data_IF_541393107100
#
_entry.id   IF_541393107100
#
_cell.length_a   1.000
_cell.length_b   1.000
_cell.length_c   1.000
_cell.angle_alpha   90.00
_cell.angle_beta   90.00
_cell.angle_gamma   90.00
#
_symmetry.space_group_name_H-M   'P 1'
#
loop_
_entity.id
_entity.type
_entity.pdbx_description
1 polymer ?
#
# COMPACT_ATOMS: atom_id res chain seq x y z
N UNK A 1 10.21 15.40 16.36
CA UNK A 1 8.95 15.31 15.94
C UNK A 1 8.68 13.88 15.17
N UNK A 2 7.52 13.20 15.52
CA UNK A 2 7.17 11.68 15.41
C UNK A 2 5.95 11.65 14.25
N UNK A 3 5.66 12.42 13.90
CA UNK A 3 4.23 12.41 12.83
C UNK A 3 4.70 12.53 11.79
N UNK A 4 5.37 11.12 10.46
CA UNK A 4 5.31 11.28 10.11
C UNK A 4 5.07 12.33 8.22
N UNK A 5 5.92 12.94 7.56
CA UNK A 5 5.11 13.43 6.28
C UNK A 5 6.15 13.62 5.72
N UNK A 6 6.02 12.95 4.27
CA UNK A 6 6.72 12.25 3.48
C UNK A 6 7.38 13.16 2.29
N UNK A 7 9.18 13.45 2.19
CA UNK A 7 9.53 13.75 1.88
C UNK A 7 10.01 13.64 0.20
N UNK A 8 10.31 14.29 -0.73
CA UNK A 8 10.68 13.97 -2.03
C UNK A 8 11.49 13.25 -2.40
N UNK A 9 12.59 12.52 -1.31
CA UNK A 9 13.48 11.19 -1.51
C UNK A 9 12.64 10.02 -0.89
N UNK A 10 11.55 10.19 -0.24
CA UNK A 10 11.00 9.22 0.03
C UNK A 10 9.70 8.49 -0.54
N UNK A 11 9.61 9.24 -1.39
CA UNK A 11 8.67 9.16 -2.89
C UNK A 11 9.52 8.24 -4.42
N UNK A 12 8.74 7.31 -4.69
CA UNK A 12 9.33 6.61 -6.08
C UNK A 12 9.18 7.88 -6.92
N UNK A 13 9.38 7.61 -8.16
CA UNK A 13 9.29 8.09 -9.65
C UNK A 13 7.21 7.61 -9.81
N UNK A 14 6.71 8.81 -10.12
CA UNK A 14 5.35 7.80 -10.99
C UNK A 14 4.97 7.71 -12.11
N UNK A 15 4.77 6.41 -12.35
CA UNK A 15 4.18 6.63 -14.07
C UNK A 15 2.88 7.09 -13.69
N UNK A 16 2.00 7.87 -14.68
CA UNK A 16 0.78 8.44 -14.68
C UNK A 16 0.08 7.56 -16.55
N UNK A 17 -0.92 7.31 -16.27
CA UNK A 17 -1.46 6.90 -17.86
C UNK A 17 -3.30 7.23 -17.35
N UNK A 18 -3.89 7.66 -18.28
CA UNK A 18 -5.32 8.16 -18.16
C UNK A 18 -6.35 7.58 -18.89
N UNK A 19 -7.39 6.99 -18.87
CA UNK A 19 -8.43 6.14 -19.62
C UNK A 19 -9.72 7.07 -19.76
N UNK A 20 -9.99 7.91 -20.68
CA UNK A 20 -10.96 8.41 -20.82
C UNK A 20 -12.46 8.08 -20.99
N UNK A 21 -12.77 7.87 -19.86
CA UNK A 21 -14.71 7.61 -20.21
C UNK A 21 -15.68 8.36 -19.68
N UNK A 22 -15.94 9.49 -20.31
CA UNK A 22 -17.35 10.40 -20.61
C UNK A 22 -18.33 10.09 -19.19
N UNK A 23 -18.57 11.04 -18.71
CA UNK A 23 -19.83 10.84 -17.47
C UNK A 23 -20.75 10.70 -18.31
N UNK A 24 -22.01 10.62 -18.31
CA UNK A 24 -23.66 10.91 -18.95
C UNK A 24 -24.33 11.56 -18.08
N UNK A 25 -24.47 11.98 -17.47
CA UNK A 25 -25.20 12.53 -16.10
C UNK A 25 -24.86 13.66 -16.29
N UNK A 26 -23.59 14.72 -16.40
CA UNK A 26 -23.57 15.82 -16.46
C UNK A 26 -22.93 16.77 -17.82
N UNK A 27 -23.36 17.70 -18.14
CA UNK A 27 -23.15 18.61 -19.57
C UNK A 27 -21.97 18.48 -19.73
N UNK A 28 -21.13 18.04 -19.39
CA UNK A 28 -19.62 18.40 -19.34
C UNK A 28 -18.85 17.29 -19.81
N UNK A 29 -19.28 16.08 -19.43
CA UNK A 29 -18.95 14.75 -19.56
C UNK A 29 -18.10 14.59 -18.58
N UNK A 30 -17.63 15.75 -17.59
CA UNK A 30 -16.34 14.90 -16.65
C UNK A 30 -16.62 14.21 -15.16
N UNK A 31 -15.68 13.51 -14.76
CA UNK A 31 -15.62 13.22 -13.43
C UNK A 31 -14.51 14.12 -12.22
N UNK A 32 -14.74 13.66 -11.13
CA UNK A 32 -13.83 14.05 -10.31
C UNK A 32 -12.81 12.79 -9.86
N UNK A 33 -11.63 13.10 -9.66
CA UNK A 33 -10.58 12.62 -9.68
C UNK A 33 -9.32 13.21 -7.80
N UNK A 34 -10.00 13.65 -7.52
CA UNK A 34 -8.75 14.36 -6.25
C UNK A 34 -8.59 13.73 -5.21
N UNK A 35 -9.09 12.55 -4.90
CA UNK A 35 -8.88 11.58 -4.12
C UNK A 35 -8.88 10.32 -4.58
N UNK A 36 -8.46 10.02 -5.61
CA UNK A 36 -8.26 9.18 -6.47
C UNK A 36 -7.00 7.56 -5.84
N UNK A 37 -6.11 8.66 -5.83
CA UNK A 37 -4.90 8.90 -5.78
C UNK A 37 -4.84 8.10 -3.76
N UNK A 38 -5.14 8.84 -3.04
CA UNK A 38 -5.61 8.67 -1.81
C UNK A 38 -6.12 7.96 -1.38
N UNK A 39 -6.92 7.15 -2.33
CA UNK A 39 -7.93 6.06 -2.10
C UNK A 39 -7.38 4.37 -2.76
N UNK A 40 -6.76 4.77 -4.06
CA UNK A 40 -5.74 3.67 -4.72
C UNK A 40 -4.19 3.36 -3.78
N UNK A 41 -3.55 4.07 -3.67
CA UNK A 41 -2.41 4.09 -3.09
C UNK A 41 -2.67 3.24 -1.62
N UNK A 42 -2.83 3.63 -0.94
CA UNK A 42 -2.76 2.76 0.35
C UNK A 42 -3.11 1.35 0.68
N UNK A 43 -3.90 0.47 -0.34
CA UNK A 43 -4.00 -0.74 -0.20
C UNK A 43 -3.41 -1.25 -1.77
N UNK A 44 -2.90 -0.72 -3.15
CA UNK A 44 -1.67 -0.80 -3.54
C UNK A 44 -0.33 -0.90 -2.90
N UNK A 45 0.03 -0.18 -2.06
CA UNK A 45 0.98 -0.45 -0.78
C UNK A 45 1.16 -2.03 0.01
N UNK A 46 0.09 -2.06 0.74
CA UNK A 46 -0.23 -3.10 1.50
C UNK A 46 -0.46 -4.43 0.55
N UNK A 47 -1.00 -4.67 -0.05
CA UNK A 47 -0.64 -5.50 -1.25
C UNK A 47 0.39 -6.34 -1.56
N UNK A 48 1.12 -5.37 -2.20
CA UNK A 48 2.71 -5.26 -2.73
C UNK A 48 3.57 -5.99 -1.33
N UNK A 49 3.19 -5.16 -0.48
CA UNK A 49 4.29 -5.69 0.85
C UNK A 49 4.22 -7.37 1.43
N UNK A 50 2.41 -7.34 1.20
CA UNK A 50 1.76 -8.58 1.76
C UNK A 50 2.35 -9.80 0.92
N UNK A 51 2.36 -9.27 -0.72
CA UNK A 51 2.82 -10.23 -1.32
C UNK A 51 3.86 -10.89 -1.28
N UNK A 52 5.17 -9.67 -1.07
CA UNK A 52 6.62 -9.90 -0.86
C UNK A 52 6.64 -11.05 0.22
N UNK A 53 6.06 -11.15 1.49
CA UNK A 53 5.99 -11.33 2.73
C UNK A 53 4.84 -12.66 2.69
N UNK A 54 4.29 -13.21 1.65
CA UNK A 54 3.06 -14.04 1.57
C UNK A 54 3.86 -15.73 1.63
N UNK A 55 4.84 -16.03 1.33
CA UNK A 55 5.84 -17.46 1.50
C UNK A 55 6.23 -17.23 3.30
N UNK A 56 6.02 -16.77 3.86
CA UNK A 56 6.34 -17.00 5.12
C UNK A 56 4.97 -17.20 6.03
N UNK A 57 3.53 -17.04 5.68
CA UNK A 57 2.61 -17.27 5.96
C UNK A 57 1.68 -16.47 6.57
N UNK A 58 1.96 -15.12 6.45
CA UNK A 58 1.28 -13.47 6.42
C UNK A 58 0.41 -13.81 5.74
N UNK A 59 -0.99 -13.80 6.04
CA UNK A 59 -2.18 -13.16 5.43
C UNK A 59 -2.56 -11.73 5.44
N UNK A 60 -2.05 -11.32 6.64
CA UNK A 60 -2.63 -9.93 6.67
C UNK A 60 -1.91 -8.92 7.23
N UNK A 61 -1.89 -7.40 6.73
CA UNK A 61 -1.07 -6.57 7.52
C UNK A 61 -1.38 -5.45 7.85
N UNK A 62 -1.48 -5.10 9.38
CA UNK A 62 -2.04 -3.38 9.52
C UNK A 62 -1.07 -2.34 9.03
N UNK A 63 -1.58 -1.27 8.96
CA UNK A 63 -0.79 0.21 8.50
C UNK A 63 -0.84 0.73 9.69
N UNK A 64 0.55 1.74 10.34
CA UNK A 64 1.23 1.65 9.05
C UNK A 64 2.73 1.08 9.12
N UNK A 65 2.83 0.41 7.71
CA UNK A 65 4.47 -0.60 7.75
C UNK A 65 5.45 -0.14 8.17
N UNK A 66 5.26 0.85 8.82
CA UNK A 66 6.97 0.52 10.15
C UNK A 66 7.87 -0.01 9.64
N UNK A 67 9.57 -0.12 9.75
CA UNK A 67 10.10 -1.11 9.74
C UNK A 67 10.24 -1.71 11.34
N UNK A 68 9.93 -1.19 12.32
CA UNK A 68 9.74 -1.86 13.78
C UNK A 68 8.63 -2.91 13.51
N UNK A 69 7.21 -2.31 13.08
CA UNK A 69 6.17 -3.46 12.90
C UNK A 69 6.70 -4.50 11.60
N UNK A 70 7.31 -4.40 10.22
CA UNK A 70 7.14 -5.44 9.30
C UNK A 70 9.07 -6.29 10.65
N UNK A 71 9.85 -5.51 11.20
CA UNK A 71 10.75 -6.41 11.93
C UNK A 71 9.89 -7.46 12.70
N UNK A 72 8.91 -6.82 13.23
CA UNK A 72 8.23 -7.97 14.27
C UNK A 72 7.52 -9.05 14.01
N UNK A 73 6.77 -8.66 12.76
CA UNK A 73 5.98 -9.86 12.67
C UNK A 73 7.26 -10.55 11.34
N UNK A 74 7.91 -10.23 10.57
CA UNK A 74 8.73 -11.65 9.85
C UNK A 74 9.74 -12.52 11.11
N UNK A 75 10.23 -11.74 12.04
CA UNK A 75 10.58 -12.55 13.69
C UNK A 75 9.42 -13.69 13.72
N UNK A 76 7.79 -12.80 14.41
CA UNK A 76 7.31 -13.88 15.16
C UNK A 76 6.67 -15.05 13.71
N UNK A 77 7.23 -14.69 12.40
CA UNK A 77 6.32 -15.54 11.71
C UNK A 77 7.63 -17.02 11.39
N UNK A 78 8.79 -16.39 11.38
CA UNK A 78 9.75 -17.56 11.46
C UNK A 78 9.99 -18.13 12.70
N UNK A 79 10.01 -17.80 13.61
CA UNK A 79 9.21 -18.68 15.26
C UNK A 79 8.40 -19.43 14.93
N UNK A 80 7.64 -19.16 14.58
CA UNK A 80 6.35 -20.49 14.47
C UNK A 80 6.98 -21.82 13.35
N UNK A 81 7.82 -21.25 13.00
CA UNK A 81 8.25 -22.39 11.69
C UNK A 81 8.94 -23.16 12.35
N UNK A 82 10.07 -22.75 13.37
CA UNK A 82 10.40 -23.84 13.76
C UNK A 82 10.62 -24.53 15.04
N UNK A 83 8.76 -24.37 15.44
CA UNK A 83 8.46 -25.04 16.45
C UNK A 83 7.34 -26.51 15.47
N UNK A 84 7.62 -26.24 14.12
CA UNK A 84 6.37 -27.19 13.37
C UNK A 84 7.63 -28.35 12.81
N UNK A 85 8.57 -28.07 12.91
CA UNK A 85 9.99 -28.98 12.65
C UNK A 85 10.48 -30.11 13.62
#
# INVERSE_FOLDING_TARGET
MDYWIPRAADLPDFTVATEDIPCTTNAFGVKGCGEAGATGAPPALVNAVLDAVAERGITHLDMPLTPFYMWRILNDAANKRSVVM
#
